data_IF_869463053061
#
_entry.id   IF_869463053061
#
_cell.length_a   1.000
_cell.length_b   1.000
_cell.length_c   1.000
_cell.angle_alpha   90.00
_cell.angle_beta   90.00
_cell.angle_gamma   90.00
#
_symmetry.space_group_name_H-M   'P 1'
#
loop_
_entity.id
_entity.type
_entity.pdbx_description
1 polymer ?
#
# COMPACT_ATOMS: atom_id res chain seq x y z
N UNK A 1 -55.40 -41.68 23.66
CA UNK A 1 -56.67 -41.75 22.95
C UNK A 1 -57.37 -42.80 22.94
N UNK A 2 -56.65 -44.02 23.16
CA UNK A 2 -57.65 -45.56 23.14
C UNK A 2 -58.91 -45.60 24.28
N UNK A 3 -58.38 -44.70 25.37
CA UNK A 3 -59.71 -44.21 26.21
C UNK A 3 -61.00 -43.93 25.54
N UNK A 4 -60.67 -42.52 25.51
CA UNK A 4 -61.76 -41.65 24.47
C UNK A 4 -62.40 -42.70 23.50
N UNK A 5 -61.58 -43.03 22.09
CA UNK A 5 -62.42 -43.54 21.51
C UNK A 5 -63.63 -44.95 21.92
N UNK A 6 -62.74 -45.38 22.66
CA UNK A 6 -63.78 -46.37 23.96
C UNK A 6 -64.58 -46.41 24.14
N UNK A 7 -64.76 -44.91 24.44
CA UNK A 7 -65.89 -44.20 25.69
C UNK A 7 -66.89 -44.12 24.73
N UNK A 8 -66.82 -43.20 23.21
CA UNK A 8 -67.14 -42.86 22.06
C UNK A 8 -68.10 -43.86 21.41
N UNK A 9 -67.45 -45.37 20.93
CA UNK A 9 -68.52 -46.40 20.52
C UNK A 9 -68.79 -46.99 21.64
N UNK A 10 -68.71 -46.64 23.08
CA UNK A 10 -69.82 -47.49 24.03
C UNK A 10 -71.23 -46.52 24.05
N UNK A 11 -70.89 -45.43 23.87
CA UNK A 11 -71.62 -44.00 23.65
C UNK A 11 -73.03 -44.06 22.56
N UNK A 12 -71.63 -44.48 20.87
CA UNK A 12 -72.21 -44.97 19.94
C UNK A 12 -73.79 -46.10 20.02
N UNK A 13 -73.23 -47.01 20.59
CA UNK A 13 -74.12 -48.68 20.67
C UNK A 13 -75.14 -48.12 22.20
N UNK A 14 -74.84 -47.41 22.32
CA UNK A 14 -76.17 -47.12 23.78
C UNK A 14 -76.84 -45.79 22.98
N UNK A 15 -76.71 -45.15 22.24
CA UNK A 15 -77.76 -44.22 22.20
C UNK A 15 -76.90 -43.35 20.79
N UNK A 16 -77.66 -43.72 19.94
CA UNK A 16 -77.07 -43.31 18.59
C UNK A 16 -77.32 -41.59 18.30
N UNK A 17 -78.20 -41.05 18.62
CA UNK A 17 -78.59 -39.64 18.88
C UNK A 17 -77.35 -38.77 19.41
N UNK A 18 -76.92 -38.91 20.60
CA UNK A 18 -76.07 -38.42 21.25
C UNK A 18 -74.46 -39.08 21.30
N UNK A 19 -74.50 -40.43 20.62
CA UNK A 19 -72.89 -40.61 20.59
C UNK A 19 -72.32 -40.27 19.23
N UNK A 20 -73.56 -39.93 17.73
CA UNK A 20 -72.82 -39.55 16.53
C UNK A 20 -72.15 -37.77 16.71
N UNK A 21 -72.80 -37.28 17.20
CA UNK A 21 -71.99 -35.63 17.13
C UNK A 21 -70.84 -35.87 18.12
N UNK A 22 -70.61 -36.58 19.50
CA UNK A 22 -69.18 -37.16 20.24
C UNK A 22 -68.53 -37.62 19.40
N UNK A 23 -68.92 -38.95 18.53
CA UNK A 23 -67.85 -39.26 18.16
C UNK A 23 -67.45 -38.61 16.53
N UNK A 24 -67.80 -38.07 16.13
CA UNK A 24 -67.89 -36.76 15.42
C UNK A 24 -66.61 -35.97 15.66
N UNK A 25 -66.99 -35.06 16.95
CA UNK A 25 -66.26 -34.18 17.43
C UNK A 25 -64.33 -34.72 18.00
N UNK A 26 -64.87 -36.43 18.86
CA UNK A 26 -63.72 -36.70 18.87
C UNK A 26 -62.89 -37.39 17.69
N UNK A 27 -63.50 -37.75 16.80
CA UNK A 27 -62.67 -37.47 15.81
C UNK A 27 -61.68 -36.46 15.10
N UNK A 28 -62.32 -35.29 14.67
CA UNK A 28 -62.04 -34.34 14.52
C UNK A 28 -60.62 -33.71 15.65
N UNK A 29 -60.66 -34.06 16.98
CA UNK A 29 -59.81 -33.46 18.30
C UNK A 29 -58.97 -34.89 17.72
N UNK A 30 -58.97 -35.89 17.15
CA UNK A 30 -57.86 -37.24 16.61
C UNK A 30 -57.37 -36.70 15.81
N UNK A 31 -57.44 -36.26 14.83
CA UNK A 31 -57.18 -35.80 13.37
C UNK A 31 -56.61 -34.71 13.66
N UNK A 32 -56.80 -33.46 14.46
CA UNK A 32 -56.11 -32.17 14.75
C UNK A 32 -54.98 -32.77 15.61
N UNK A 33 -55.02 -33.53 16.88
CA UNK A 33 -53.90 -34.24 17.38
C UNK A 33 -52.79 -34.74 16.82
N UNK A 34 -53.02 -35.72 15.21
CA UNK A 34 -52.50 -36.18 14.44
C UNK A 34 -51.48 -35.32 13.48
N UNK A 35 -52.49 -34.56 13.14
CA UNK A 35 -51.53 -33.03 12.48
C UNK A 35 -50.67 -32.13 13.04
N UNK A 36 -51.00 -31.95 14.29
CA UNK A 36 -49.71 -31.31 15.09
C UNK A 36 -48.41 -32.29 15.78
N UNK A 37 -49.42 -33.91 16.07
CA UNK A 37 -48.08 -34.70 16.33
C UNK A 37 -46.92 -35.05 15.10
N UNK A 38 -47.39 -34.48 13.93
CA UNK A 38 -46.81 -34.43 12.41
C UNK A 38 -45.94 -33.72 12.39
N UNK A 39 -46.71 -32.29 12.25
CA UNK A 39 -46.08 -30.72 12.60
C UNK A 39 -44.76 -31.25 13.20
N UNK A 40 -44.91 -31.54 14.73
CA UNK A 40 -43.76 -31.75 15.94
C UNK A 40 -43.04 -32.46 15.27
N UNK A 41 -42.64 -33.76 15.11
CA UNK A 41 -41.91 -34.62 14.05
C UNK A 41 -40.84 -33.90 13.15
N UNK A 42 -41.74 -33.41 12.07
CA UNK A 42 -40.85 -32.86 11.27
C UNK A 42 -40.20 -31.78 11.54
N UNK A 43 -40.56 -30.60 12.50
CA UNK A 43 -39.74 -29.73 12.97
C UNK A 43 -38.68 -30.11 13.63
N UNK A 44 -39.02 -31.10 14.36
CA UNK A 44 -37.92 -31.85 15.72
C UNK A 44 -36.55 -32.42 14.32
N UNK A 45 -36.84 -32.73 12.81
CA UNK A 45 -35.99 -33.52 12.11
C UNK A 45 -35.54 -32.26 11.44
N UNK A 46 -36.15 -31.57 10.98
CA UNK A 46 -35.52 -30.06 10.55
C UNK A 46 -34.36 -29.80 11.58
N UNK A 47 -34.63 -29.76 12.60
CA UNK A 47 -33.81 -28.99 14.09
C UNK A 47 -32.46 -30.28 14.10
N UNK A 48 -32.95 -31.30 14.00
CA UNK A 48 -31.64 -32.50 14.44
C UNK A 48 -30.49 -32.25 13.38
N UNK A 49 -31.22 -31.87 11.98
CA UNK A 49 -30.20 -31.55 10.86
C UNK A 49 -29.39 -30.48 10.94
N UNK A 50 -30.51 -29.23 11.21
CA UNK A 50 -29.84 -27.90 11.20
C UNK A 50 -29.34 -27.48 11.71
N UNK A 51 -28.90 -27.56 13.31
CA UNK A 51 -28.27 -27.73 14.32
C UNK A 51 -26.79 -27.95 14.34
N UNK A 52 -26.53 -29.15 13.69
CA UNK A 52 -24.94 -28.84 13.77
C UNK A 52 -24.46 -28.43 13.12
N UNK A 53 -24.91 -28.38 11.33
CA UNK A 53 -24.52 -27.58 10.36
C UNK A 53 -24.72 -25.87 10.56
N UNK A 54 -25.38 -25.48 11.97
CA UNK A 54 -25.16 -24.27 11.59
C UNK A 54 -23.95 -24.21 12.85
N UNK A 55 -23.85 -25.28 13.95
CA UNK A 55 -22.25 -25.25 14.88
C UNK A 55 -21.41 -24.81 13.79
N UNK A 56 -21.29 -26.19 13.14
CA UNK A 56 -19.87 -26.12 12.20
C UNK A 56 -19.51 -24.65 11.09
N UNK A 57 -20.69 -24.05 10.88
CA UNK A 57 -20.59 -22.85 10.19
C UNK A 57 -20.13 -21.47 11.17
N UNK A 58 -20.88 -21.65 12.66
CA UNK A 58 -20.03 -20.91 13.42
C UNK A 58 -18.41 -20.86 13.51
N UNK A 59 -18.54 -21.74 13.74
CA UNK A 59 -17.01 -22.22 14.29
C UNK A 59 -16.29 -22.14 12.87
N UNK A 60 -16.32 -22.46 11.42
CA UNK A 60 -15.94 -21.99 10.56
C UNK A 60 -15.65 -20.60 10.35
N UNK A 61 -16.83 -19.66 10.57
CA UNK A 61 -16.75 -18.05 10.62
C UNK A 61 -15.82 -18.02 11.62
N UNK A 62 -15.64 -18.05 12.88
CA UNK A 62 -14.79 -17.53 13.86
C UNK A 62 -13.22 -17.93 13.37
N UNK A 63 -12.94 -19.02 12.96
CA UNK A 63 -11.70 -19.48 12.28
C UNK A 63 -11.31 -18.01 10.98
N UNK A 64 -12.13 -17.91 10.06
CA UNK A 64 -11.56 -17.58 9.04
C UNK A 64 -11.68 -16.22 9.76
N UNK A 65 -12.05 -15.27 10.79
CA UNK A 65 -12.33 -14.05 11.14
C UNK A 65 -11.15 -13.82 12.17
N UNK A 66 -10.54 -14.72 12.86
CA UNK A 66 -8.88 -14.73 13.44
C UNK A 66 -8.47 -14.30 12.11
N UNK A 67 -8.25 -15.69 10.87
CA UNK A 67 -7.16 -15.01 10.18
C UNK A 67 -7.54 -13.70 9.60
N UNK A 68 -8.50 -13.13 9.37
CA UNK A 68 -8.85 -11.64 9.07
C UNK A 68 -7.38 -10.58 9.60
N UNK A 69 -8.10 -11.02 10.95
CA UNK A 69 -7.56 -10.37 12.32
C UNK A 69 -5.93 -10.45 12.37
N UNK A 70 -5.49 -11.71 11.99
CA UNK A 70 -4.01 -11.56 11.73
C UNK A 70 -3.28 -11.33 10.64
N UNK A 71 -3.69 -11.64 9.44
CA UNK A 71 -3.22 -10.91 8.48
C UNK A 71 -3.41 -9.41 8.51
N UNK A 72 -4.56 -8.42 9.29
CA UNK A 72 -4.61 -7.40 9.08
C UNK A 72 -3.45 -7.31 10.28
N UNK A 73 -3.31 -7.61 11.05
CA UNK A 73 -2.36 -6.68 12.02
C UNK A 73 -0.98 -7.22 11.59
N UNK A 74 -0.81 -8.02 10.85
CA UNK A 74 0.35 -8.26 10.09
C UNK A 74 0.70 -7.31 8.75
N UNK A 75 -0.36 -6.85 8.03
CA UNK A 75 -0.13 -5.53 7.21
C UNK A 75 0.13 -4.44 8.20
N UNK A 76 -0.82 -3.96 9.17
CA UNK A 76 -0.79 -2.81 9.81
C UNK A 76 0.97 -2.70 10.64
N UNK A 77 1.75 -3.79 10.97
CA UNK A 77 2.70 -3.70 11.32
C UNK A 77 4.25 -3.75 10.81
N UNK A 78 3.69 -3.42 9.40
CA UNK A 78 4.48 -3.41 8.13
C UNK A 78 5.45 -2.34 8.52
N UNK A 79 6.78 -1.85 8.37
CA UNK A 79 7.59 -1.20 8.83
C UNK A 79 7.71 0.17 7.61
N UNK A 80 7.48 1.23 7.87
CA UNK A 80 7.61 2.10 6.64
C UNK A 80 8.65 1.69 5.50
N UNK A 81 8.06 2.30 4.17
CA UNK A 81 8.21 1.89 3.22
C UNK A 81 10.01 2.68 2.70
N UNK A 82 10.87 2.03 2.39
CA UNK A 82 11.85 2.67 1.97
C UNK A 82 12.32 2.78 0.65
N UNK A 83 13.53 3.61 0.14
CA UNK A 83 13.80 4.48 -1.32
C UNK A 83 14.43 3.02 -1.98
N UNK A 84 15.19 2.32 -1.49
CA UNK A 84 16.01 1.05 -1.58
C UNK A 84 15.15 -0.07 -2.49
N UNK A 85 15.70 -0.27 -3.98
CA UNK A 85 15.13 -0.88 -4.76
C UNK A 85 14.92 -2.36 -4.29
N UNK A 86 15.97 -2.79 -3.37
CA UNK A 86 16.31 -4.19 -2.69
C UNK A 86 14.89 -4.48 -1.51
N UNK A 87 14.68 -3.61 -0.89
CA UNK A 87 13.33 -3.23 -0.20
C UNK A 87 12.28 -3.69 -0.79
N UNK A 88 12.18 -2.37 -1.44
CA UNK A 88 10.96 -1.82 -2.12
C UNK A 88 10.36 -3.48 -2.99
N UNK A 89 11.87 -4.33 -3.49
CA UNK A 89 11.35 -6.18 -4.08
C UNK A 89 10.64 -6.47 -2.48
N UNK A 90 11.49 -6.79 -2.24
CA UNK A 90 10.99 -7.54 -0.91
C UNK A 90 9.48 -7.36 -0.01
N UNK A 91 9.11 -6.01 0.09
CA UNK A 91 8.08 -5.19 0.56
C UNK A 91 6.33 -6.28 -0.99
N UNK A 92 6.95 -5.88 -1.23
CA UNK A 92 6.28 -6.38 -2.89
C UNK A 92 6.27 -8.16 -2.62
N UNK A 93 7.21 -8.41 -2.74
CA UNK A 93 7.09 -9.78 -2.65
C UNK A 93 6.16 -10.62 -1.21
N UNK A 94 6.16 -9.45 0.12
CA UNK A 94 5.29 -9.91 1.07
C UNK A 94 4.26 -9.47 0.83
N UNK A 95 3.30 -8.19 0.38
CA UNK A 95 2.28 -7.76 -0.32
C UNK A 95 1.38 -9.05 -1.20
N UNK A 96 2.02 -9.53 -2.13
CA UNK A 96 1.81 -10.23 -2.68
C UNK A 96 1.65 -12.39 -2.39
N UNK A 97 2.23 -11.91 -1.47
CA UNK A 97 2.12 -13.60 -0.62
C UNK A 97 0.54 -13.45 0.38
N UNK A 98 0.55 -11.84 1.22
CA UNK A 98 -0.84 -11.60 1.62
C UNK A 98 -1.71 -11.58 0.78
N UNK A 99 -1.56 -10.95 -0.38
CA UNK A 99 -2.94 -11.25 -1.65
C UNK A 99 -3.00 -12.26 -1.65
N UNK A 100 -2.29 -13.53 -2.06
CA UNK A 100 -2.59 -15.39 -2.09
C UNK A 100 -2.86 -15.44 -0.93
N UNK A 101 -2.87 -15.18 0.58
CA UNK A 101 -3.68 -15.63 1.58
C UNK A 101 -4.96 -15.32 1.61
N UNK A 102 -4.93 -13.78 0.91
CA UNK A 102 -6.69 -13.50 1.14
C UNK A 102 -7.52 -14.40 -0.06
N UNK A 103 -7.27 -14.80 -1.42
CA UNK A 103 -7.66 -15.54 -2.51
C UNK A 103 -8.09 -17.12 -1.44
N UNK A 104 -7.14 -17.24 -0.91
CA UNK A 104 -7.64 -18.50 -0.19
C UNK A 104 -8.65 -17.93 0.49
N UNK A 105 -8.67 -16.70 1.37
CA UNK A 105 -9.82 -16.93 2.53
C UNK A 105 -11.28 -16.36 1.90
N UNK A 106 -10.79 -15.53 0.51
CA UNK A 106 -11.86 -15.48 0.05
C UNK A 106 -12.52 -16.61 -0.97
N UNK A 107 -12.05 -17.92 -1.01
CA UNK A 107 -13.07 -19.26 -1.84
C UNK A 107 -13.24 -19.94 -0.24
N UNK A 108 -12.47 -19.72 0.53
CA UNK A 108 -12.95 -20.05 1.90
C UNK A 108 -14.39 -19.31 3.01
N UNK A 109 -14.46 -18.22 2.03
CA UNK A 109 -15.75 -17.23 2.80
C UNK A 109 -17.40 -17.35 1.47
N UNK A 110 -16.93 -17.50 0.86
CA UNK A 110 -17.46 -18.08 -0.30
C UNK A 110 -18.51 -19.34 -0.57
N UNK A 111 -17.58 -20.84 0.34
CA UNK A 111 -18.63 -21.90 0.98
C UNK A 111 -18.84 -21.47 2.13
N UNK A 112 -18.75 -20.99 3.10
CA UNK A 112 -19.46 -20.57 4.19
C UNK A 112 -20.90 -20.12 3.61
N UNK A 113 -20.85 -18.93 2.81
CA UNK A 113 -22.21 -18.45 2.15
C UNK A 113 -22.93 -19.06 1.71
N UNK A 114 -21.98 -20.33 0.67
CA UNK A 114 -23.22 -20.68 0.01
C UNK A 114 -23.66 -21.79 0.92
N UNK A 115 -23.09 -22.65 2.20
CA UNK A 115 -23.38 -23.21 3.31
C UNK A 115 -24.86 -22.34 4.12
N UNK A 116 -24.29 -21.33 4.39
CA UNK A 116 -25.55 -20.56 5.15
C UNK A 116 -26.81 -20.62 4.23
N UNK A 117 -26.23 -19.97 3.19
CA UNK A 117 -27.95 -20.21 2.09
C UNK A 117 -28.21 -21.59 2.20
N UNK A 118 -27.82 -22.79 2.13
CA UNK A 118 -28.76 -23.91 2.01
C UNK A 118 -28.85 -24.19 3.39
N UNK A 119 -28.80 -24.10 4.28
CA UNK A 119 -28.79 -23.98 5.55
C UNK A 119 -30.68 -23.11 5.98
N UNK A 120 -30.68 -21.92 5.43
CA UNK A 120 -31.68 -21.09 5.47
C UNK A 120 -32.63 -21.70 4.87
N UNK A 121 -32.33 -22.32 3.44
CA UNK A 121 -33.51 -22.77 2.20
C UNK A 121 -33.56 -23.87 3.23
N UNK A 122 -32.94 -24.93 3.64
CA UNK A 122 -33.69 -26.30 4.68
C UNK A 122 -34.66 -25.89 5.84
N UNK A 123 -34.47 -24.60 6.31
CA UNK A 123 -35.16 -24.58 7.58
C UNK A 123 -36.29 -23.04 7.23
N UNK A 124 -36.53 -23.01 5.96
CA UNK A 124 -37.15 -22.25 5.15
C UNK A 124 -37.12 -20.73 5.94
N UNK A 125 -35.94 -20.64 6.33
CA UNK A 125 -35.61 -19.20 7.19
C UNK A 125 -35.51 -18.09 5.90
N UNK A 126 -35.98 -16.78 5.84
CA UNK A 126 -35.56 -15.95 5.56
C UNK A 126 -34.50 -15.05 5.32
N UNK A 127 -33.59 -15.17 6.75
CA UNK A 127 -32.64 -14.47 7.23
C UNK A 127 -32.13 -15.50 8.80
N UNK A 128 -30.65 -15.40 8.74
CA UNK A 128 -30.14 -15.82 10.29
C UNK A 128 -29.01 -15.11 10.72
N UNK A 129 -28.66 -14.83 11.65
CA UNK A 129 -27.67 -14.08 12.20
C UNK A 129 -26.08 -14.41 11.35
N UNK A 130 -26.51 -15.87 11.37
CA UNK A 130 -24.91 -16.55 10.53
C UNK A 130 -25.02 -15.74 9.09
N UNK A 131 -25.95 -15.35 7.83
CA UNK A 131 -26.04 -14.89 6.99
C UNK A 131 -24.96 -13.09 7.26
N UNK A 132 -25.85 -12.46 8.34
CA UNK A 132 -25.35 -11.21 8.35
C UNK A 132 -23.53 -11.02 8.73
N UNK A 133 -23.43 -12.16 9.46
CA UNK A 133 -21.81 -12.14 10.46
C UNK A 133 -20.93 -12.86 8.83
N UNK A 134 -21.33 -13.60 8.03
CA UNK A 134 -20.93 -13.60 6.46
C UNK A 134 -20.88 -12.43 5.39
N UNK A 135 -21.88 -12.07 5.67
CA UNK A 135 -21.53 -10.87 4.82
C UNK A 135 -20.65 -9.87 5.58
N UNK A 136 -20.65 -9.55 7.10
CA UNK A 136 -19.65 -8.43 7.57
C UNK A 136 -18.18 -9.67 7.13
N UNK A 137 -18.44 -10.44 7.52
CA UNK A 137 -16.85 -10.62 6.45
C UNK A 137 -16.17 -10.80 5.53
N UNK A 138 -17.09 -11.18 4.12
CA UNK A 138 -16.76 -10.51 3.12
C UNK A 138 -16.80 -9.18 3.22
N UNK A 139 -17.25 -8.31 3.70
CA UNK A 139 -16.95 -7.05 3.45
C UNK A 139 -15.36 -6.38 3.93
N UNK A 140 -15.26 -7.09 5.19
CA UNK A 140 -13.86 -7.13 5.99
C UNK A 140 -12.69 -7.72 5.05
N UNK A 141 -13.04 -8.80 4.30
CA UNK A 141 -12.25 -9.63 3.69
C UNK A 141 -11.93 -8.25 2.23
N UNK A 142 -12.77 -7.57 1.61
CA UNK A 142 -12.75 -6.87 0.53
C UNK A 142 -12.12 -5.75 0.74
N UNK A 143 -12.40 -5.02 1.72
CA UNK A 143 -11.62 -4.08 2.12
C UNK A 143 -9.70 -4.35 2.09
N UNK A 144 -9.76 -5.05 3.27
CA UNK A 144 -8.53 -5.66 3.44
C UNK A 144 -7.84 -6.06 1.82
N UNK A 145 -8.14 -6.90 0.87
CA UNK A 145 -7.94 -6.93 -0.28
C UNK A 145 -7.41 -6.24 -1.38
N UNK A 146 -8.66 -4.87 -1.02
CA UNK A 146 -8.21 -3.63 -1.75
C UNK A 146 -7.43 -3.03 -1.20
N UNK A 147 -7.13 -2.56 -0.05
CA UNK A 147 -5.78 -2.19 0.54
C UNK A 147 -4.68 -2.77 0.00
N UNK A 148 -4.61 -4.18 0.21
CA UNK A 148 -3.34 -4.76 -0.26
C UNK A 148 -3.10 -4.62 -1.61
N UNK A 149 -4.03 -4.48 -2.72
CA UNK A 149 -4.25 -4.28 -4.11
C UNK A 149 -3.53 -2.91 -4.36
N UNK A 150 -4.06 -1.56 -4.09
CA UNK A 150 -3.77 -0.29 -3.89
C UNK A 150 -1.93 -0.62 -3.44
N UNK A 151 -1.66 -0.80 -2.15
CA UNK A 151 -0.27 -0.85 -1.55
C UNK A 151 0.46 -1.57 -2.39
N UNK A 152 0.23 -2.83 -3.64
CA UNK A 152 1.18 -3.50 -4.21
C UNK A 152 0.99 -2.75 -5.45
N UNK A 153 0.07 -1.75 -6.01
CA UNK A 153 0.11 -0.97 -7.23
C UNK A 153 1.02 0.58 -7.08
N UNK A 154 0.89 0.87 -5.69
CA UNK A 154 1.88 2.13 -5.62
C UNK A 154 3.22 1.57 -4.89
N UNK A 155 3.22 0.26 -4.44
CA UNK A 155 5.23 -0.07 -4.15
C UNK A 155 5.72 -0.26 -5.65
N UNK A 156 5.00 -1.07 -6.80
CA UNK A 156 5.54 -1.19 -7.83
C UNK A 156 5.57 0.05 -8.89
N UNK A 157 4.81 0.91 -8.52
CA UNK A 157 5.00 2.51 -9.22
C UNK A 157 6.39 3.41 -8.71
N UNK A 158 6.54 3.05 -7.15
CA UNK A 158 7.57 3.44 -6.03
C UNK A 158 8.99 2.79 -6.69
N UNK A 159 8.98 1.37 -6.62
CA UNK A 159 10.22 0.62 -7.25
C UNK A 159 10.67 1.49 -8.85
N UNK A 160 9.10 1.34 -9.76
CA UNK A 160 10.00 1.52 -11.13
C UNK A 160 10.52 2.97 -11.44
N UNK A 161 10.26 4.01 -10.24
CA UNK A 161 10.60 5.52 -10.20
C UNK A 161 12.20 5.29 -9.24
N UNK A 162 11.99 4.20 -8.57
CA UNK A 162 13.37 3.96 -7.84
C UNK A 162 14.44 3.51 -8.59
N UNK A 163 13.93 2.59 -9.13
CA UNK A 163 14.83 1.60 -10.83
C UNK A 163 15.58 3.29 -11.56
N UNK A 164 14.76 4.20 -12.00
CA UNK A 164 14.85 4.87 -12.95
C UNK A 164 16.13 6.12 -12.07
N UNK A 165 15.51 6.43 -10.93
CA UNK A 165 16.23 7.08 -10.06
C UNK A 165 18.06 6.12 -10.12
N UNK A 166 18.26 5.37 -9.20
CA UNK A 166 19.13 4.60 -9.12
C UNK A 166 20.58 4.41 -10.54
N UNK A 167 19.16 3.89 -11.39
CA UNK A 167 20.20 3.76 -12.60
C UNK A 167 20.69 4.92 -13.15
N UNK A 168 19.73 6.23 -13.11
CA UNK A 168 20.40 7.34 -13.68
C UNK A 168 21.40 7.81 -12.94
N UNK A 169 21.24 7.83 -11.79
CA UNK A 169 22.68 8.43 -10.98
C UNK A 169 23.72 7.21 -11.40
N UNK A 170 23.77 6.13 -11.49
CA UNK A 170 24.80 4.98 -12.15
C UNK A 170 25.32 5.89 -13.57
N UNK A 171 24.69 5.53 -14.13
CA UNK A 171 24.69 6.17 -15.51
C UNK A 171 25.69 7.48 -15.89
N UNK A 172 24.91 8.90 -14.95
CA UNK A 172 25.51 9.72 -14.91
C UNK A 172 26.99 9.86 -14.26
N UNK A 173 27.01 8.86 -12.72
CA UNK A 173 28.64 8.75 -12.32
C UNK A 173 29.53 8.29 -13.33
N UNK A 174 29.15 7.55 -14.05
CA UNK A 174 30.20 6.66 -15.08
C UNK A 174 30.54 7.75 -16.06
N UNK A 175 29.19 8.74 -16.82
CA UNK A 175 30.51 9.27 -18.21
C UNK A 175 30.53 10.70 -17.40
N UNK A 176 30.60 10.78 -15.74
CA UNK A 176 30.87 12.34 -15.48
C UNK A 176 32.44 11.59 -15.04
N UNK A 177 32.78 10.31 -14.91
CA UNK A 177 34.21 10.08 -15.06
C UNK A 177 34.83 9.41 -15.94
N UNK A 178 34.15 9.18 -17.34
CA UNK A 178 34.50 9.08 -18.81
C UNK A 178 34.97 10.21 -19.17
N UNK A 179 33.86 11.58 -19.00
CA UNK A 179 34.15 13.15 -19.39
C UNK A 179 35.35 13.14 -18.92
N UNK A 180 35.73 13.31 -17.15
CA UNK A 180 36.68 13.51 -16.79
C UNK A 180 38.00 13.18 -16.91
N UNK A 181 38.43 11.92 -17.97
CA UNK A 181 39.37 11.22 -18.21
C UNK A 181 39.46 11.49 -19.56
N UNK A 182 38.38 11.83 -20.62
CA UNK A 182 39.09 12.98 -21.81
C UNK A 182 39.00 13.92 -21.74
N UNK A 183 38.94 14.89 -21.14
CA UNK A 183 39.46 15.73 -20.65
C UNK A 183 40.95 16.64 -20.30
N UNK A 184 41.20 15.35 -19.62
CA UNK A 184 42.31 15.14 -18.89
C UNK A 184 43.58 14.87 -19.93
N UNK A 185 42.69 13.95 -20.91
CA UNK A 185 43.62 13.30 -22.34
C UNK A 185 43.93 14.66 -23.72
N UNK A 186 42.69 14.86 -23.13
CA UNK A 186 42.37 16.32 -24.36
C UNK A 186 43.30 17.83 -23.77
N UNK A 187 43.70 17.89 -22.45
CA UNK A 187 44.53 18.75 -21.96
C UNK A 187 46.25 18.43 -22.61
N UNK A 188 46.18 17.08 -22.87
CA UNK A 188 48.03 16.30 -23.32
C UNK A 188 47.85 16.35 -24.50
N UNK A 189 46.90 16.76 -25.48
CA UNK A 189 46.88 16.12 -27.33
C UNK A 189 46.42 17.90 -27.61
N UNK A 190 46.19 18.77 -27.00
CA UNK A 190 45.33 20.19 -27.57
C UNK A 190 44.44 20.33 -28.52
N UNK A 191 43.59 19.31 -28.15
CA UNK A 191 42.48 19.76 -28.83
C UNK A 191 41.17 20.26 -29.00
N UNK A 192 40.20 20.19 -29.92
CA UNK A 192 39.44 20.92 -30.20
C UNK A 192 37.91 20.99 -29.19
N UNK A 193 37.29 22.36 -28.34
CA UNK A 193 37.27 21.84 -27.17
C UNK A 193 35.05 21.72 -27.28
N UNK A 194 34.95 21.98 -29.00
CA UNK A 194 33.32 21.99 -29.28
C UNK A 194 32.69 20.89 -28.86
N UNK A 195 33.34 19.73 -29.02
CA UNK A 195 32.48 18.32 -28.89
C UNK A 195 32.45 17.93 -27.28
N UNK A 196 33.28 18.51 -26.20
CA UNK A 196 33.55 18.79 -24.62
C UNK A 196 32.29 19.78 -24.68
N UNK A 197 31.89 20.97 -25.24
CA UNK A 197 30.70 21.50 -24.71
C UNK A 197 29.76 21.02 -24.71
N UNK A 198 29.07 20.26 -26.02
CA UNK A 198 27.77 19.39 -26.08
C UNK A 198 27.76 18.53 -25.38
N UNK A 199 28.96 17.67 -24.34
CA UNK A 199 28.70 16.72 -23.76
C UNK A 199 28.38 17.26 -22.43
N UNK A 200 28.90 18.15 -21.79
CA UNK A 200 28.84 18.82 -20.58
C UNK A 200 27.66 19.54 -20.61
N UNK A 201 26.50 20.06 -21.35
CA UNK A 201 25.76 20.88 -21.67
C UNK A 201 24.32 19.25 -21.81
N UNK A 202 24.70 18.23 -22.27
CA UNK A 202 24.12 16.83 -22.22
C UNK A 202 24.22 15.98 -20.73
N UNK A 203 25.42 16.12 -20.17
CA UNK A 203 25.20 16.15 -18.76
C UNK A 203 24.77 16.49 -17.30
N UNK A 204 24.36 18.43 -17.99
CA UNK A 204 23.74 19.12 -16.95
C UNK A 204 22.07 18.81 -17.28
N UNK A 205 21.70 18.59 -18.24
CA UNK A 205 20.15 17.78 -18.68
C UNK A 205 20.25 16.71 -17.92
N UNK A 206 21.11 15.82 -17.84
CA UNK A 206 20.45 14.41 -17.31
C UNK A 206 20.81 14.43 -15.48
N UNK A 207 21.45 15.58 -14.93
CA UNK A 207 21.88 16.07 -13.53
C UNK A 207 20.33 16.57 -13.21
N UNK A 208 19.82 17.39 -13.97
CA UNK A 208 18.46 18.05 -13.62
C UNK A 208 17.11 16.84 -13.70
N UNK A 209 16.89 15.80 -14.19
CA UNK A 209 15.95 15.33 -14.60
C UNK A 209 16.30 14.45 -13.69
N UNK A 210 17.73 14.00 -13.07
CA UNK A 210 17.75 13.44 -11.69
C UNK A 210 17.46 14.14 -10.54
N UNK A 211 17.69 15.12 -10.23
CA UNK A 211 16.86 16.08 -9.37
C UNK A 211 15.53 16.00 -9.29
N UNK A 212 15.02 15.81 -10.35
CA UNK A 212 13.46 15.31 -10.21
C UNK A 212 12.98 14.66 -9.75
N UNK A 213 13.72 13.56 -10.36
CA UNK A 213 13.47 11.70 -9.83
C UNK A 213 13.71 11.72 -8.37
N UNK A 214 14.38 12.12 -8.10
CA UNK A 214 14.98 12.10 -6.36
C UNK A 214 14.21 12.72 -5.76
N UNK A 215 13.61 14.26 -6.03
CA UNK A 215 12.55 14.95 -5.83
C UNK A 215 11.22 13.75 -5.16
N UNK A 216 11.00 13.21 -6.66
CA UNK A 216 9.47 12.40 -6.64
C UNK A 216 9.59 11.35 -5.77
N UNK A 217 10.59 10.64 -5.35
CA UNK A 217 11.40 9.45 -4.94
C UNK A 217 11.13 9.76 -2.96
N UNK A 218 11.36 11.05 -2.36
CA UNK A 218 11.59 11.48 -1.04
C UNK A 218 10.26 11.93 -0.45
N UNK A 219 8.94 12.67 -1.82
CA UNK A 219 7.84 12.31 -1.47
C UNK A 219 7.22 11.21 -1.27
N UNK A 220 7.90 10.70 -1.95
CA UNK A 220 6.82 8.73 -2.40
C UNK A 220 7.27 8.21 -0.87
N UNK A 221 8.44 8.52 -0.75
CA UNK A 221 8.95 7.49 0.32
C UNK A 221 8.42 8.21 2.17
N UNK A 222 8.35 7.42 2.98
CA UNK A 222 8.62 7.90 4.53
C UNK A 222 9.09 8.63 5.20
N UNK A 223 9.24 9.36 5.97
CA UNK A 223 10.36 10.54 6.57
C UNK A 223 11.80 9.70 6.89
N UNK A 224 12.06 7.88 7.53
CA UNK A 224 13.02 7.81 7.72
C UNK A 224 13.98 7.89 6.80
N UNK A 225 14.24 7.84 5.60
CA UNK A 225 15.09 7.74 4.34
C UNK A 225 15.74 9.07 3.83
N UNK A 226 15.56 10.15 4.04
CA UNK A 226 15.70 11.33 3.77
C UNK A 226 17.36 11.45 3.73
N UNK A 227 18.28 11.03 4.92
CA UNK A 227 19.54 10.91 4.29
C UNK A 227 20.49 10.17 3.33
N UNK A 228 19.65 8.86 2.82
CA UNK A 228 20.53 8.64 2.00
C UNK A 228 20.73 8.83 0.45
N UNK A 229 19.06 9.64 -0.11
CA UNK A 229 19.12 9.62 -1.40
C UNK A 229 19.59 11.60 -1.75
N UNK A 230 19.53 12.34 -0.25
CA UNK A 230 20.15 13.34 -0.10
C UNK A 230 21.71 13.28 -0.41
N UNK A 231 22.15 12.71 0.27
CA UNK A 231 23.65 12.20 0.50
C UNK A 231 23.96 11.77 -0.59
N UNK A 232 23.84 10.61 -2.01
CA UNK A 232 24.15 10.17 -2.80
C UNK A 232 24.03 10.94 -4.24
N UNK A 233 22.73 12.01 -4.05
CA UNK A 233 23.27 13.20 -4.79
C UNK A 233 24.30 14.56 -4.63
N UNK A 234 24.53 14.43 -3.11
CA UNK A 234 25.33 15.30 -2.72
C UNK A 234 26.91 14.52 -2.99
N UNK A 235 27.16 13.49 -3.56
CA UNK A 235 28.14 12.96 -3.24
C UNK A 235 28.00 13.14 -5.13
N UNK A 236 27.87 12.95 -5.97
CA UNK A 236 27.56 13.05 -7.47
C UNK A 236 27.88 14.44 -7.57
N UNK A 237 27.13 15.44 -6.68
CA UNK A 237 27.71 16.83 -6.62
C UNK A 237 28.90 17.23 -6.35
N UNK A 238 29.64 16.60 -5.50
CA UNK A 238 30.98 16.87 -4.86
C UNK A 238 31.94 16.63 -5.92
N UNK A 239 31.61 15.20 -6.53
CA UNK A 239 32.33 14.60 -7.85
C UNK A 239 32.73 16.10 -8.59
N UNK A 240 31.53 16.30 -9.19
CA UNK A 240 31.44 17.58 -10.19
C UNK A 240 32.05 18.81 -9.45
N UNK A 241 31.83 18.93 -8.19
CA UNK A 241 31.59 20.06 -7.30
C UNK A 241 32.49 20.44 -6.27
N UNK A 242 33.66 20.10 -6.30
CA UNK A 242 34.96 19.86 -5.45
C UNK A 242 35.64 21.29 -5.56
N UNK A 243 36.45 21.94 -4.79
CA UNK A 243 37.30 22.84 -5.76
C UNK A 243 37.87 23.14 -6.62
N UNK A 244 38.13 21.94 -7.35
CA UNK A 244 38.99 21.70 -8.05
C UNK A 244 38.21 21.02 -8.93
N UNK A 245 36.78 20.77 -9.06
CA UNK A 245 35.50 20.24 -10.38
C UNK A 245 35.02 21.73 -10.35
N UNK A 246 34.83 22.83 -9.32
CA UNK A 246 34.09 23.70 -10.01
C UNK A 246 34.96 24.66 -11.01
N UNK A 247 36.68 24.72 -10.54
CA UNK A 247 37.21 25.46 -11.13
C UNK A 247 37.56 25.02 -12.72
N UNK A 248 37.56 23.57 -12.83
CA UNK A 248 37.40 22.65 -14.23
C UNK A 248 36.47 22.75 -14.72
N UNK A 249 35.35 22.72 -14.15
CA UNK A 249 34.15 22.91 -15.01
C UNK A 249 33.82 24.45 -15.92
N UNK A 250 34.23 25.56 -14.73
CA UNK A 250 34.23 26.71 -15.59
C UNK A 250 35.37 27.10 -16.33
N UNK A 251 36.86 26.54 -16.44
CA UNK A 251 37.66 26.87 -17.39
C UNK A 251 37.09 26.04 -18.69
N UNK A 252 36.75 24.50 -18.83
CA UNK A 252 36.25 24.02 -19.80
C UNK A 252 34.79 25.04 -20.50
N UNK A 253 34.12 25.19 -19.76
CA UNK A 253 32.59 26.37 -20.17
C UNK A 253 32.94 27.63 -20.51
N UNK A 254 34.42 27.94 -20.11
CA UNK A 254 35.41 29.27 -20.70
C UNK A 254 36.17 29.01 -22.11
N UNK A 255 36.13 28.18 -22.45
CA UNK A 255 36.65 27.17 -23.75
C UNK A 255 38.49 27.22 -23.53
N UNK A 256 38.84 26.96 -22.38
CA UNK A 256 39.89 27.17 -21.33
C UNK A 256 41.27 26.18 -21.91
N UNK A 257 40.76 24.78 -23.02
CA UNK A 257 41.39 23.98 -23.90
C UNK A 257 42.56 24.43 -24.21
N UNK A 258 44.16 24.16 -23.94
CA UNK A 258 44.88 24.63 -23.81
C UNK A 258 45.88 25.85 -23.45
N UNK A 259 45.32 26.40 -22.19
CA UNK A 259 45.53 27.35 -21.32
C UNK A 259 46.49 26.68 -20.10
N UNK A 260 46.78 25.83 -19.45
CA UNK A 260 47.04 24.90 -18.72
C UNK A 260 45.44 24.72 -17.10
N UNK A 261 45.28 23.60 -16.66
CA UNK A 261 44.71 22.99 -16.08
C UNK A 261 44.75 24.21 -14.78
N UNK A 262 43.84 25.37 -13.98
CA UNK A 262 43.84 25.96 -12.35
C UNK A 262 44.27 25.88 -11.43
N UNK A 263 44.41 24.16 -11.30
CA UNK A 263 45.16 23.53 -10.31
C UNK A 263 46.30 23.76 -9.95
N UNK A 264 47.36 23.50 -11.38
CA UNK A 264 48.32 23.99 -11.93
C UNK A 264 48.90 25.10 -11.45
N UNK A 265 47.97 26.32 -11.53
CA UNK A 265 48.24 27.45 -11.28
C UNK A 265 48.21 28.17 -9.84
N UNK A 266 47.31 27.25 -9.33
CA UNK A 266 47.21 27.73 -7.59
C UNK A 266 47.85 27.36 -6.48
N UNK A 267 49.07 26.42 -7.11
CA UNK A 267 50.54 26.07 -6.48
C UNK A 267 51.33 27.22 -6.32
N UNK A 268 51.41 28.20 -7.42
CA UNK A 268 52.27 29.53 -7.57
C UNK A 268 52.19 30.36 -7.36
N UNK A 269 52.19 30.83 -6.37
CA UNK A 269 52.47 32.51 -5.21
C UNK A 269 50.81 33.59 -5.89
N UNK A 270 51.34 34.67 -5.25
CA UNK A 270 49.95 35.50 -4.41
C UNK A 270 49.68 36.03 -5.81
N UNK A 271 48.29 35.86 -6.25
CA UNK A 271 47.25 36.99 -6.58
C UNK A 271 47.66 38.14 -6.78
N UNK A 272 48.13 38.63 -7.79
CA UNK A 272 48.30 40.23 -7.93
C UNK A 272 46.60 41.30 -8.02
N UNK A 273 46.17 41.93 -6.81
CA UNK A 273 44.98 42.43 -6.74
C UNK A 273 44.85 43.22 -7.78
N UNK A 274 43.63 42.83 -8.59
CA UNK A 274 43.10 44.11 -9.62
C UNK A 274 42.55 43.17 -10.69
N UNK A 275 42.32 41.63 -10.84
CA UNK A 275 41.49 41.29 -11.48
C UNK A 275 40.10 40.92 -10.09
N UNK A 276 39.01 41.61 -10.64
CA UNK A 276 37.89 40.59 -9.88
C UNK A 276 37.61 39.34 -10.90
N UNK A 277 37.79 38.60 -10.03
CA UNK A 277 37.18 36.89 -10.48
C UNK A 277 35.67 37.20 -10.47
N UNK A 278 35.29 37.82 -11.61
CA UNK A 278 33.73 37.38 -11.29
C UNK A 278 33.12 35.98 -10.36
N UNK A 279 32.09 36.13 -9.49
CA UNK A 279 31.54 35.44 -8.65
C UNK A 279 30.88 34.32 -10.20
N UNK A 280 31.04 33.05 -10.07
CA UNK A 280 30.57 32.34 -11.29
C UNK A 280 28.84 32.41 -10.93
N UNK A 281 28.22 32.99 -11.25
CA UNK A 281 26.59 32.86 -11.65
C UNK A 281 27.23 32.21 -12.62
N UNK A 282 26.22 30.93 -12.32
CA UNK A 282 26.15 29.85 -13.36
C UNK A 282 26.94 28.55 -13.21
N UNK A 283 27.77 28.42 -12.09
CA UNK A 283 27.97 26.79 -11.19
C UNK A 283 26.33 26.31 -11.81
N UNK A 284 26.77 25.03 -12.37
CA UNK A 284 25.50 24.26 -12.20
C UNK A 284 25.18 23.82 -11.01
N UNK A 285 26.14 23.57 -10.10
CA UNK A 285 26.18 22.80 -8.76
C UNK A 285 25.65 23.90 -7.78
N UNK A 286 25.43 25.13 -8.20
CA UNK A 286 24.95 26.22 -7.07
C UNK A 286 23.58 26.23 -7.16
N UNK A 287 22.83 25.74 -8.33
CA UNK A 287 21.70 25.42 -7.63
C UNK A 287 21.29 23.86 -6.98
N UNK A 288 22.01 22.98 -6.28
CA UNK A 288 21.92 22.05 -5.88
C UNK A 288 22.60 22.69 -4.44
N UNK A 289 23.85 23.65 -3.99
CA UNK A 289 23.84 24.03 -2.80
C UNK A 289 23.30 25.27 -1.87
N UNK A 290 22.33 26.05 -3.02
CA UNK A 290 21.28 26.79 -2.78
C UNK A 290 19.60 26.84 -2.93
N UNK A 291 19.42 25.54 -3.45
CA UNK A 291 17.96 25.42 -3.70
C UNK A 291 17.53 24.44 -2.74
N UNK A 292 18.72 23.43 -2.14
CA UNK A 292 18.06 22.57 -1.15
C UNK A 292 17.96 23.15 0.38
N UNK A 293 18.84 23.84 0.78
CA UNK A 293 18.68 24.69 2.14
C UNK A 293 17.23 25.28 2.34
N UNK A 294 16.18 25.42 1.28
CA UNK A 294 15.27 26.26 0.90
C UNK A 294 13.72 26.23 1.22
N UNK A 295 13.69 24.81 0.95
CA UNK A 295 12.40 24.10 1.22
C UNK A 295 12.34 22.81 2.09
N UNK A 296 12.83 22.98 3.60
CA UNK A 296 12.63 22.65 4.36
C UNK A 296 11.93 23.22 5.70
N UNK A 297 12.17 24.71 5.19
CA UNK A 297 11.55 25.54 5.84
C UNK A 297 10.16 26.01 5.95
N UNK A 298 9.22 25.36 5.14
CA UNK A 298 7.70 26.29 4.93
C UNK A 298 6.80 25.18 4.96
N UNK A 299 7.43 24.29 6.40
CA UNK A 299 5.75 23.32 7.16
C UNK A 299 6.05 23.27 8.16
N UNK A 300 6.38 24.32 9.03
CA UNK A 300 6.43 25.14 10.28
C UNK A 300 6.11 26.41 10.74
N UNK A 301 4.78 26.59 10.35
CA UNK A 301 4.10 27.56 10.77
C UNK A 301 2.51 27.02 10.62
N UNK A 302 2.30 26.47 11.28
CA UNK A 302 1.19 25.90 11.61
C UNK A 302 0.68 25.69 13.10
N UNK A 303 1.08 26.35 13.68
CA UNK A 303 0.60 26.52 15.34
C UNK A 303 0.22 27.58 15.92
N UNK A 304 -1.06 27.72 15.65
CA UNK A 304 -2.21 28.01 16.84
C UNK A 304 -1.01 29.06 17.77
N UNK A 305 -1.19 29.96 17.41
CA UNK A 305 -1.08 31.60 19.06
C UNK A 305 -2.30 32.47 19.22
N UNK A 306 -2.62 31.83 20.13
CA UNK A 306 -3.55 32.01 21.08
C UNK A 306 -2.68 32.87 21.89
N UNK A 307 -2.72 34.30 22.35
CA UNK A 307 -3.14 35.13 23.54
C UNK A 307 -3.06 37.00 23.37
N UNK A 308 -4.47 37.10 23.83
CA UNK A 308 -4.75 38.48 24.36
C UNK A 308 -4.13 39.33 23.51
N UNK A 309 -5.47 40.21 23.10
CA UNK A 309 -5.15 41.84 23.07
C UNK A 309 -6.84 42.49 23.54
N UNK A 310 -6.87 42.64 24.46
CA UNK A 310 -8.29 43.12 25.15
C UNK A 310 -7.89 45.01 24.95
N UNK A 311 -8.31 45.49 24.94
CA UNK A 311 -8.78 47.20 25.48
C UNK A 311 -8.61 48.36 24.43
N UNK A 312 -10.00 48.80 24.25
CA UNK A 312 -10.09 50.40 24.26
C UNK A 312 -10.35 51.12 22.73
N UNK A 313 -11.73 51.66 22.80
CA UNK A 313 -12.42 52.19 21.93
C UNK A 313 -13.43 51.86 21.34
#
# INVERSE_FOLDING_TARGET
MGKLQRVSAQLVELSPEQGAPFQQCWQEAEEQYCRVRERVRQAAAVLEDALPRYSQLTERMDLLLECLERLQSRLQSQPSVRGDTAHLREQIRENSLALGELEKLGVALETVQAQGAELLASMQAANSDAAEQTAQLLSQWGRLRGRCEEQERWLRELLALADRFWHGLSELALTLSDTQQLVLGLEEAGGEPEALREEIDSLQGELDTLGILGVELMSSCGDPDKPDVTKSLDDVSALAGGPGGCLWWAWVRMGGVGTGHPQSRAAAGPWRRGRRVPKPRGCPWAVLQGGWVFRAGVLAQGTVSLASRGGAG
#
